data_IF_944275845709
#
_entry.id   IF_944275845709
#
_cell.length_a   1.000
_cell.length_b   1.000
_cell.length_c   1.000
_cell.angle_alpha   90.00
_cell.angle_beta   90.00
_cell.angle_gamma   90.00
#
_symmetry.space_group_name_H-M   'P 1'
#
loop_
_entity.id
_entity.type
_entity.pdbx_description
1 polymer ?
#
# COMPACT_ATOMS: atom_id res chain seq x y z
N UNK A 1 -4.06 4.05 -0.95
CA UNK A 1 -3.89 3.07 -0.47
C UNK A 1 -4.89 2.28 0.11
N UNK A 2 -5.16 1.54 0.20
CA UNK A 2 -6.53 0.64 0.80
C UNK A 2 -5.96 -0.86 0.79
N UNK A 3 -7.19 -1.70 1.83
CA UNK A 3 -6.72 -2.84 1.71
C UNK A 3 -8.14 -3.39 2.06
N UNK A 4 -8.64 -4.58 1.04
CA UNK A 4 -9.88 -4.86 0.62
C UNK A 4 -9.74 -6.21 1.22
N UNK A 5 -10.79 -6.83 1.93
CA UNK A 5 -11.13 -8.24 2.50
C UNK A 5 -11.54 -8.03 3.98
N UNK A 6 -11.71 -9.40 4.61
CA UNK A 6 -10.92 -10.08 4.15
C UNK A 6 -12.19 -10.98 3.07
N UNK A 7 -11.40 -11.30 1.84
CA UNK A 7 -12.14 -12.40 0.74
C UNK A 7 -12.10 -13.72 1.05
N UNK A 8 -12.99 -14.85 0.42
CA UNK A 8 -12.95 -16.32 0.64
C UNK A 8 -11.32 -16.81 -0.14
N UNK A 9 -10.55 -17.56 0.90
CA UNK A 9 -9.60 -17.72 0.41
C UNK A 9 -9.03 -18.03 -0.04
N UNK A 10 -8.08 -17.78 -1.82
CA UNK A 10 -7.57 -18.26 -2.84
C UNK A 10 -6.29 -19.37 -2.33
N UNK A 11 -6.03 -20.24 -3.55
CA UNK A 11 -4.72 -20.91 -3.13
C UNK A 11 -3.35 -20.10 -2.82
N UNK A 12 -2.71 -20.93 -1.17
CA UNK A 12 -2.07 -19.75 -0.75
C UNK A 12 -2.39 -19.06 0.54
N UNK A 13 -3.90 -19.11 0.80
CA UNK A 13 -4.35 -18.34 1.68
C UNK A 13 -4.67 -16.79 1.62
N UNK A 14 -4.53 -16.53 0.01
CA UNK A 14 -4.67 -15.29 -0.12
C UNK A 14 -6.15 -14.86 0.04
N UNK A 15 -6.52 -13.70 1.04
CA UNK A 15 -7.66 -13.10 1.15
C UNK A 15 -7.84 -11.96 1.50
N UNK A 16 -7.28 -10.94 1.15
CA UNK A 16 -6.83 -9.57 1.03
C UNK A 16 -6.50 -8.84 -0.01
N UNK A 17 -6.40 -7.77 -0.97
CA UNK A 17 -6.40 -6.91 -1.88
C UNK A 17 -5.69 -6.01 -1.59
N UNK A 18 -4.49 -5.56 -1.14
CA UNK A 18 -3.66 -4.26 -1.26
C UNK A 18 -3.50 -3.48 -2.23
N UNK A 19 -4.51 -2.42 -2.61
CA UNK A 19 -4.70 -1.47 -3.78
C UNK A 19 -4.15 0.34 -3.11
N UNK A 20 -3.63 0.29 -4.68
CA UNK A 20 -2.92 1.83 -4.72
C UNK A 20 -3.84 2.20 -6.17
N UNK A 21 -4.69 3.40 -6.04
CA UNK A 21 -4.88 4.45 -7.27
C UNK A 21 -3.67 5.48 -7.16
N UNK A 22 -3.55 5.56 -8.89
CA UNK A 22 -2.99 6.89 -8.48
C UNK A 22 -3.89 7.75 -9.01
N UNK A 23 -3.89 8.93 -8.68
CA UNK A 23 -4.76 10.04 -8.44
C UNK A 23 -4.90 10.90 -9.84
N UNK A 24 -3.72 11.07 -10.54
CA UNK A 24 -4.20 11.90 -11.90
C UNK A 24 -5.03 10.88 -12.98
N UNK A 25 -4.37 9.80 -13.17
CA UNK A 25 -4.39 8.75 -14.47
C UNK A 25 -5.73 7.68 -13.69
N UNK A 26 -5.98 7.75 -12.72
CA UNK A 26 -6.58 6.82 -12.31
C UNK A 26 -6.05 5.07 -12.71
N UNK A 27 -4.91 5.46 -12.46
CA UNK A 27 -4.28 4.09 -12.73
C UNK A 27 -4.23 3.16 -11.54
N UNK A 28 -4.43 1.87 -11.46
CA UNK A 28 -4.70 1.07 -10.45
C UNK A 28 -3.68 -0.52 -10.62
N UNK A 29 -3.24 -0.11 -9.11
CA UNK A 29 -2.04 -1.21 -8.55
C UNK A 29 -3.49 -2.11 -7.69
N UNK A 30 -2.69 -3.48 -7.68
CA UNK A 30 -3.24 -4.14 -7.33
C UNK A 30 -2.69 -5.76 -6.60
N UNK A 31 -2.62 -6.07 -5.59
CA UNK A 31 -1.64 -7.21 -5.25
C UNK A 31 -2.47 -8.11 -4.05
N UNK A 32 -2.73 -9.49 -4.05
CA UNK A 32 -2.67 -9.99 -3.13
C UNK A 32 -2.09 -10.71 -2.22
N UNK A 33 -2.84 -10.79 -0.46
CA UNK A 33 -1.90 -10.79 0.26
C UNK A 33 -2.46 -12.04 1.19
N UNK A 34 -1.75 -12.66 1.56
CA UNK A 34 -2.59 -14.08 2.73
C UNK A 34 -2.29 -13.79 4.11
N UNK A 35 -1.39 -12.35 4.24
CA UNK A 35 -1.11 -11.42 5.78
C UNK A 35 -1.10 -9.99 5.29
N UNK A 36 -1.86 -9.47 6.36
CA UNK A 36 -1.70 -7.52 6.30
C UNK A 36 -0.54 -7.56 6.98
N UNK A 37 0.67 -7.25 6.58
CA UNK A 37 1.90 -7.08 7.02
C UNK A 37 2.51 -5.64 6.67
N UNK A 38 3.15 -4.70 7.74
CA UNK A 38 3.96 -3.53 7.47
C UNK A 38 5.05 -4.00 5.90
N UNK A 39 5.39 -5.29 6.35
CA UNK A 39 6.75 -5.61 5.28
C UNK A 39 5.98 -5.88 3.87
N UNK A 40 4.53 -6.08 3.54
CA UNK A 40 4.09 -6.68 2.73
C UNK A 40 3.63 -5.04 1.75
N UNK A 41 3.59 -4.53 2.57
CA UNK A 41 2.58 -2.84 2.59
C UNK A 41 3.75 -2.04 1.43
N UNK A 42 5.62 -2.18 2.85
CA UNK A 42 6.46 -2.01 1.53
C UNK A 42 7.00 -2.35 0.82
N UNK A 43 6.87 -3.86 0.50
CA UNK A 43 7.59 -4.47 -0.63
C UNK A 43 6.54 -4.43 -1.56
N UNK A 44 5.05 -3.78 -1.47
CA UNK A 44 4.07 -3.63 -2.66
C UNK A 44 4.40 -2.06 -3.15
N UNK A 45 4.48 -0.87 -2.06
CA UNK A 45 5.12 0.25 -2.33
C UNK A 45 6.36 0.56 -3.22
N UNK A 46 7.35 -0.41 -2.67
CA UNK A 46 8.52 -0.36 -3.61
C UNK A 46 8.49 -0.85 -5.16
N UNK A 47 7.99 -2.00 -5.03
CA UNK A 47 8.15 -2.85 -6.21
C UNK A 47 7.00 -2.14 -7.20
N UNK A 48 5.87 -2.07 -7.05
CA UNK A 48 4.65 -1.95 -7.59
C UNK A 48 4.16 -0.18 -7.91
N UNK A 49 4.90 0.79 -7.14
CA UNK A 49 4.69 2.08 -6.95
C UNK A 49 6.17 2.84 -7.55
N UNK A 50 6.84 2.17 -6.63
CA UNK A 50 8.02 3.55 -6.95
C UNK A 50 8.78 2.75 -7.93
N UNK A 51 9.60 1.58 -7.88
CA UNK A 51 10.39 1.33 -9.01
C UNK A 51 9.54 1.70 -10.26
N UNK A 52 8.47 1.40 -11.03
CA UNK A 52 7.26 1.51 -11.88
C UNK A 52 7.21 3.00 -12.17
N UNK A 53 6.78 3.47 -11.32
CA UNK A 53 6.21 5.37 -11.66
C UNK A 53 6.87 6.15 -11.15
N UNK A 54 8.07 6.02 -10.43
CA UNK A 54 9.25 6.80 -9.86
C UNK A 54 8.85 6.91 -8.11
N UNK A 55 9.37 8.14 -7.34
CA UNK A 55 8.90 8.14 -6.15
C UNK A 55 7.59 9.27 -6.09
N UNK A 56 6.35 8.73 -5.72
CA UNK A 56 5.12 9.72 -5.66
C UNK A 56 5.39 10.99 -3.93
N UNK A 57 4.92 12.15 -5.14
CA UNK A 57 5.02 13.47 -4.02
C UNK A 57 4.49 13.17 -2.63
N UNK A 58 3.24 12.28 -2.85
CA UNK A 58 2.39 12.01 -1.55
C UNK A 58 1.11 10.56 -1.83
N UNK A 59 1.47 9.87 -0.86
CA UNK A 59 0.91 9.17 -0.33
C UNK A 59 -0.29 9.44 0.53
N UNK A 60 -1.86 8.63 0.40
CA UNK A 60 -2.87 8.72 1.18
C UNK A 60 -3.43 6.79 1.76
N UNK A 61 -3.33 6.81 2.50
CA UNK A 61 -4.13 5.64 3.19
C UNK A 61 -5.09 5.26 3.76
N UNK A 62 -6.15 4.88 3.91
CA UNK A 62 -7.36 5.32 4.29
C UNK A 62 -7.56 3.93 5.33
N UNK A 63 -6.97 3.19 5.81
CA UNK A 63 -6.93 2.10 6.81
C UNK A 63 -6.44 2.41 8.09
N UNK A 64 -6.84 2.11 8.68
CA UNK A 64 -6.39 3.03 10.47
C UNK A 64 -5.01 2.69 10.84
N UNK A 65 -4.79 3.10 11.94
CA UNK A 65 -3.07 2.38 12.39
C UNK A 65 -2.58 0.98 12.32
N UNK A 66 -3.54 0.42 12.02
CA UNK A 66 -2.81 -1.02 12.18
C UNK A 66 -2.14 -1.43 11.20
N UNK A 67 -2.00 -0.47 10.04
CA UNK A 67 -0.98 -1.31 8.73
C UNK A 67 0.19 0.08 8.85
N UNK A 68 0.08 1.32 9.18
CA UNK A 68 0.52 2.15 9.37
C UNK A 68 1.92 1.54 10.55
N UNK A 69 2.58 0.70 10.23
CA UNK A 69 3.70 0.80 11.45
C UNK A 69 4.64 2.00 11.35
N UNK A 70 5.17 2.16 12.19
CA UNK A 70 6.34 3.22 12.81
C UNK A 70 7.43 2.64 11.39
N UNK A 71 7.99 1.81 11.21
CA UNK A 71 8.56 1.18 9.95
C UNK A 71 8.06 1.72 8.92
N UNK A 72 6.76 1.30 8.41
CA UNK A 72 6.39 2.28 6.97
C UNK A 72 6.69 3.66 6.85
N UNK A 73 6.27 4.53 8.33
CA UNK A 73 6.41 5.83 8.08
C UNK A 73 8.07 5.88 8.17
N UNK A 74 8.78 5.85 8.52
CA UNK A 74 10.24 6.07 8.14
C UNK A 74 10.24 6.02 6.82
N UNK A 75 10.59 4.48 6.02
CA UNK A 75 10.63 4.34 4.81
C UNK A 75 10.16 5.46 3.92
N UNK A 76 8.42 5.83 3.79
CA UNK A 76 7.93 7.30 3.41
C UNK A 76 8.83 8.04 3.90
N UNK A 77 9.13 8.91 5.13
CA UNK A 77 10.01 9.55 5.32
C UNK A 77 11.22 9.83 4.43
N UNK A 78 12.17 8.41 4.38
CA UNK A 78 13.49 8.66 3.90
C UNK A 78 13.61 8.32 2.46
N UNK A 79 12.39 8.15 1.56
CA UNK A 79 11.58 8.68 -0.02
C UNK A 79 11.43 10.09 0.06
N UNK A 80 11.35 10.67 0.83
CA UNK A 80 10.58 12.01 1.04
C UNK A 80 9.01 12.13 0.64
N UNK A 81 8.20 11.01 0.87
CA UNK A 81 7.41 10.69 0.30
C UNK A 81 6.08 11.87 1.40
N UNK A 82 5.31 12.57 0.91
CA UNK A 82 4.39 12.99 2.38
C UNK A 82 3.49 12.02 2.24
N UNK A 83 2.83 11.44 4.17
CA UNK A 83 1.79 10.42 3.97
C UNK A 83 0.97 11.69 4.66
N UNK A 84 -0.29 11.41 3.89
CA UNK A 84 -1.29 12.18 4.07
C UNK A 84 -2.68 11.71 4.29
N UNK A 85 -3.43 12.19 5.67
CA UNK A 85 -4.35 11.85 6.34
C UNK A 85 -5.65 11.64 5.28
N UNK A 86 -6.35 10.45 4.91
CA UNK A 86 -7.60 10.48 4.55
C UNK A 86 -8.62 11.49 4.27
N UNK A 87 -8.67 11.97 3.11
CA UNK A 87 -9.74 12.89 2.50
C UNK A 87 -11.04 12.59 3.43
#
# INVERSE_FOLDING_TARGET
MEILGPFPPAKGQLKFVLVAVDYFTTWIEACPLAKITGENVKRFTWKNIICRFGIPHSLITDNGKQFITQSFESFLRELGIKHLPPL
#
